data_IF_069068439408
#
_entry.id   IF_069068439408
#
_cell.length_a   1.000
_cell.length_b   1.000
_cell.length_c   1.000
_cell.angle_alpha   90.00
_cell.angle_beta   90.00
_cell.angle_gamma   90.00
#
_symmetry.space_group_name_H-M   'P 1'
#
loop_
_entity.id
_entity.type
_entity.pdbx_description
1 polymer ?
#
# COMPACT_ATOMS: atom_id res chain seq x y z
N UNK A 1 -19.45 -0.58 5.53
CA UNK A 1 -18.56 -1.31 6.00
C UNK A 1 -16.75 -0.65 6.13
N UNK A 2 -16.77 -0.90 7.23
CA UNK A 2 -15.24 -0.12 7.46
C UNK A 2 -13.98 -0.70 7.14
N UNK A 3 -13.59 0.07 5.85
CA UNK A 3 -12.24 -0.97 5.59
C UNK A 3 -11.33 -1.09 7.01
N UNK A 4 -10.73 -2.37 6.68
CA UNK A 4 -10.04 -2.83 7.99
C UNK A 4 -8.35 -3.07 7.35
N UNK A 5 -7.53 -1.62 6.97
CA UNK A 5 -6.40 -1.37 6.64
C UNK A 5 -5.12 -2.49 7.26
N UNK A 6 -5.44 -2.53 8.52
CA UNK A 6 -4.44 -3.12 9.28
C UNK A 6 -4.05 -4.66 8.49
N UNK A 7 -5.50 -5.47 8.17
CA UNK A 7 -5.39 -6.98 7.65
C UNK A 7 -4.60 -6.49 6.02
N UNK A 8 -4.32 -5.70 5.79
CA UNK A 8 -3.97 -5.23 4.16
C UNK A 8 -2.91 -5.03 4.14
N UNK A 9 -2.23 -4.14 5.26
CA UNK A 9 -0.43 -4.49 5.30
C UNK A 9 0.04 -4.62 6.48
N UNK A 10 1.51 -5.33 5.93
CA UNK A 10 1.94 -6.46 6.90
C UNK A 10 3.39 -6.04 6.72
N UNK A 11 3.65 -6.38 7.76
CA UNK A 11 5.87 -6.28 7.95
C UNK A 11 6.51 -7.46 8.05
N UNK A 12 7.17 -8.21 7.39
CA UNK A 12 8.08 -8.69 7.35
C UNK A 12 9.47 -9.18 7.37
N UNK A 13 10.23 -9.73 8.01
CA UNK A 13 11.84 -9.13 8.33
C UNK A 13 11.88 -10.00 6.61
N UNK A 14 11.57 -10.61 6.25
CA UNK A 14 11.55 -11.51 5.03
C UNK A 14 10.97 -10.89 3.82
N UNK A 15 10.33 -10.07 3.76
CA UNK A 15 9.94 -9.31 2.66
C UNK A 15 10.70 -7.53 2.92
N UNK A 16 11.34 -7.39 1.82
CA UNK A 16 11.57 -6.17 2.28
C UNK A 16 12.22 -5.55 2.79
N UNK A 17 12.76 -6.20 3.41
CA UNK A 17 13.69 -6.04 5.22
C UNK A 17 12.83 -5.66 5.96
N UNK A 18 11.46 -6.19 6.02
CA UNK A 18 10.41 -5.41 7.63
C UNK A 18 9.79 -4.37 6.86
N UNK A 19 10.21 -3.68 5.50
CA UNK A 19 9.24 -2.88 5.35
C UNK A 19 7.70 -2.92 5.04
N UNK A 20 6.71 -1.83 5.58
CA UNK A 20 5.64 -2.29 5.48
C UNK A 20 5.12 -2.40 3.99
N UNK A 21 4.42 -3.43 3.88
CA UNK A 21 3.97 -4.01 2.24
C UNK A 21 2.66 -4.33 2.65
N UNK A 22 2.55 -4.05 0.96
CA UNK A 22 0.61 -4.53 0.91
C UNK A 22 0.41 -6.07 1.23
N UNK A 23 -0.16 -6.59 1.30
CA UNK A 23 0.16 -7.97 1.77
C UNK A 23 -0.34 -8.97 0.57
N UNK A 24 0.34 -9.94 0.52
CA UNK A 24 0.02 -10.81 -0.84
C UNK A 24 1.48 -10.22 -2.04
N UNK A 25 2.16 -9.70 -1.54
CA UNK A 25 3.01 -8.16 -2.91
C UNK A 25 3.79 -7.81 -1.67
N UNK A 26 5.11 -7.76 -2.56
CA UNK A 26 6.47 -7.00 -2.05
C UNK A 26 6.49 -5.49 -2.58
N UNK A 27 5.25 -5.17 -2.72
CA UNK A 27 4.94 -3.97 -2.66
C UNK A 27 4.90 -2.57 -1.43
N UNK A 28 6.27 -1.60 -1.25
CA UNK A 28 6.22 -1.43 -0.27
C UNK A 28 5.42 -0.35 0.01
N UNK A 29 4.68 0.19 1.07
CA UNK A 29 3.52 1.38 1.33
C UNK A 29 3.88 2.52 1.07
N UNK A 30 5.41 2.54 1.11
CA UNK A 30 6.24 4.24 0.85
C UNK A 30 6.50 4.04 -0.93
N UNK A 31 5.83 3.36 -1.60
CA UNK A 31 6.45 3.12 -2.98
C UNK A 31 4.79 3.75 -3.55
N UNK A 32 3.81 3.39 -2.97
CA UNK A 32 2.73 3.55 -3.51
C UNK A 32 2.50 5.43 -3.19
N UNK A 33 2.71 5.52 -1.94
CA UNK A 33 2.66 7.18 -1.04
C UNK A 33 3.19 7.74 -2.21
N UNK A 34 4.68 7.60 -2.18
CA UNK A 34 5.78 8.24 -3.45
C UNK A 34 4.92 8.72 -4.64
N UNK A 35 4.00 7.89 -5.61
CA UNK A 35 3.45 7.56 -6.77
C UNK A 35 2.63 8.41 -6.85
N UNK A 36 1.49 8.47 -5.64
CA UNK A 36 0.50 9.03 -5.37
C UNK A 36 0.94 10.60 -5.54
N UNK A 37 1.89 10.82 -4.38
CA UNK A 37 2.64 12.14 -4.33
C UNK A 37 3.20 12.99 -5.85
N UNK A 38 4.00 11.85 -6.31
CA UNK A 38 3.96 12.57 -7.79
C UNK A 38 2.88 12.79 -8.48
N UNK A 39 2.15 13.08 -8.23
CA UNK A 39 0.89 13.21 -9.54
C UNK A 39 -0.36 11.71 -10.07
N UNK A 40 0.96 10.73 -9.74
CA UNK A 40 -0.17 9.10 -10.25
C UNK A 40 -1.33 9.23 -9.49
N UNK A 41 -2.54 8.60 -10.44
CA UNK A 41 -3.88 8.26 -10.17
C UNK A 41 -4.05 7.08 -9.61
N UNK A 42 -4.95 6.21 -8.47
CA UNK A 42 -5.31 5.10 -7.97
C UNK A 42 -5.73 4.30 -9.75
N UNK A 43 -5.99 4.65 -10.41
CA UNK A 43 -6.16 4.03 -11.74
C UNK A 43 -4.68 3.47 -12.31
N UNK A 44 -3.52 4.60 -12.50
CA UNK A 44 -2.44 4.94 -12.86
C UNK A 44 -1.80 3.58 -12.37
N UNK A 45 -1.39 3.10 -10.99
CA UNK A 45 -1.31 2.60 -10.10
C UNK A 45 -1.71 0.57 -10.17
N UNK A 46 -3.21 0.75 -10.44
CA UNK A 46 -4.27 -0.83 -10.75
C UNK A 46 -3.23 -1.28 -12.18
N UNK A 47 -2.98 -0.24 -12.85
CA UNK A 47 -2.83 -0.90 -14.13
C UNK A 47 -0.73 -1.51 -13.71
N UNK A 48 -0.21 -0.34 -13.48
CA UNK A 48 1.34 -0.96 -13.50
C UNK A 48 1.25 -1.62 -12.27
N UNK A 49 0.66 -2.03 -11.35
CA UNK A 49 0.61 -3.11 -10.52
C UNK A 49 -0.94 -3.73 -10.17
N UNK A 50 -0.97 -4.88 -10.91
CA UNK A 50 -2.30 -5.71 -11.62
C UNK A 50 -2.79 -6.37 -10.05
N UNK A 51 -1.98 -6.76 -9.68
CA UNK A 51 -1.97 -7.32 -8.26
C UNK A 51 -2.91 -6.26 -7.17
N UNK A 52 -2.45 -5.28 -7.03
CA UNK A 52 -3.10 -4.29 -5.88
C UNK A 52 -4.94 -4.13 -6.16
N UNK A 53 -5.65 -3.62 -5.15
CA UNK A 53 -6.96 -3.27 -5.53
C UNK A 53 -6.82 -2.05 -4.74
N UNK A 54 -8.22 -1.24 -5.37
CA UNK A 54 -8.02 0.11 -4.44
C UNK A 54 -8.44 0.31 -3.52
N UNK A 55 -8.93 -0.49 -2.61
CA UNK A 55 -8.72 -0.98 -0.85
C UNK A 55 -7.60 -0.71 -0.41
N UNK A 56 -6.65 -1.38 -1.90
CA UNK A 56 -5.22 -1.72 -0.91
C UNK A 56 -4.58 -0.40 -1.06
N UNK A 57 -4.67 0.54 -2.31
CA UNK A 57 -4.39 2.27 -1.62
C UNK A 57 -4.69 2.70 -0.64
N UNK A 58 -5.81 3.20 -0.35
CA UNK A 58 -6.78 3.57 0.39
C UNK A 58 -6.42 2.69 1.67
N UNK A 59 -6.00 1.80 2.50
CA UNK A 59 -5.66 0.69 3.05
C UNK A 59 -3.67 1.95 3.49
N UNK A 60 -2.99 2.01 2.18
CA UNK A 60 -1.76 2.75 2.03
C UNK A 60 -1.88 3.56 2.95
N UNK A 61 -2.59 4.68 2.12
CA UNK A 61 -3.31 6.02 2.88
C UNK A 61 -3.50 6.06 4.34
N UNK A 62 -4.76 5.02 4.54
CA UNK A 62 -4.71 5.28 6.07
C UNK A 62 -3.89 4.79 7.12
N UNK A 63 -2.74 4.00 6.11
CA UNK A 63 -1.74 3.40 7.28
C UNK A 63 -0.71 4.59 7.12
N UNK A 64 -0.64 5.38 6.00
CA UNK A 64 0.01 7.14 6.49
C UNK A 64 -0.11 7.59 7.46
N UNK A 65 -1.38 7.70 7.46
CA UNK A 65 -2.13 8.95 8.45
C UNK A 65 -1.63 8.24 10.18
N UNK A 66 -2.22 7.08 10.34
CA UNK A 66 -1.93 6.73 11.54
C UNK A 66 -0.72 5.79 11.73
N UNK A 67 0.45 6.30 11.19
CA UNK A 67 1.68 6.02 11.22
C UNK A 67 3.06 7.26 11.80
N UNK A 68 2.85 7.32 13.18
CA UNK A 68 3.94 8.09 13.50
C UNK A 68 5.16 7.92 14.01
#
# INVERSE_FOLDING_TARGET
MALNWQERIVSDPKIMFGKPVIRGTRIPVELVLEKLANGETIEDLLVAYPRITREDVSSCLFYAQHSE
#
